data_IF_446338902464
#
_entry.id   IF_446338902464
#
_cell.length_a   1.000
_cell.length_b   1.000
_cell.length_c   1.000
_cell.angle_alpha   90.00
_cell.angle_beta   90.00
_cell.angle_gamma   90.00
#
_symmetry.space_group_name_H-M   'P 1'
#
loop_
_entity.id
_entity.type
_entity.pdbx_description
1 polymer ?
#
# COMPACT_ATOMS: atom_id res chain seq x y z
N UNK A 1 -15.84 -13.81 1.55
CA UNK A 1 -15.14 -13.81 0.98
C UNK A 1 -14.89 -13.20 1.91
N UNK A 2 -14.69 -12.75 2.75
CA UNK A 2 -14.31 -11.90 2.69
C UNK A 2 -13.57 -11.95 2.67
N UNK A 3 -13.24 -11.41 2.81
CA UNK A 3 -11.90 -11.36 2.37
C UNK A 3 -10.76 -10.50 3.33
N UNK A 4 -9.63 -11.34 3.41
CA UNK A 4 -8.52 -10.89 3.86
C UNK A 4 -8.37 -9.46 3.13
N UNK A 5 -8.36 -9.22 2.82
CA UNK A 5 -8.33 -7.57 1.94
C UNK A 5 -8.96 -6.61 2.64
N UNK A 6 -10.22 -7.26 2.97
CA UNK A 6 -10.95 -6.01 3.71
C UNK A 6 -10.39 -6.20 4.95
N UNK A 7 -10.45 -6.85 5.95
CA UNK A 7 -9.37 -6.64 6.86
C UNK A 7 -8.26 -6.15 6.73
N UNK A 8 -7.31 -6.01 5.77
CA UNK A 8 -6.67 -4.90 5.86
C UNK A 8 -6.92 -3.88 5.45
N UNK A 9 -7.95 -3.56 4.80
CA UNK A 9 -8.19 -2.37 4.22
C UNK A 9 -8.18 -1.59 5.83
N UNK A 10 -9.24 -2.17 7.00
CA UNK A 10 -10.39 -1.90 7.65
C UNK A 10 -9.00 -0.91 8.78
N UNK A 11 -7.80 -2.10 8.59
CA UNK A 11 -6.50 -1.02 9.50
C UNK A 11 -6.01 -0.11 8.71
N UNK A 12 -5.75 -0.15 7.03
CA UNK A 12 -5.22 1.11 6.59
C UNK A 12 -6.56 1.62 6.16
N UNK A 13 -6.86 2.59 6.72
CA UNK A 13 -8.64 3.51 6.06
C UNK A 13 -8.07 4.05 5.19
N UNK A 14 -8.52 3.85 3.89
CA UNK A 14 -8.66 4.80 2.55
C UNK A 14 -7.36 4.57 1.76
N UNK A 15 -6.63 3.50 2.10
CA UNK A 15 -5.55 2.94 1.42
C UNK A 15 -5.98 2.69 0.27
N UNK A 16 -5.33 3.03 -1.31
CA UNK A 16 -5.55 1.97 -2.45
C UNK A 16 -4.25 1.53 -2.86
N UNK A 17 -4.05 0.08 -3.45
CA UNK A 17 -3.56 -0.51 -3.89
C UNK A 17 -3.69 -1.32 -5.21
N UNK A 18 -2.87 -0.52 -5.63
CA UNK A 18 -3.11 -1.80 -7.56
C UNK A 18 -2.93 -3.20 -7.35
N UNK A 19 -3.87 -3.59 -7.93
CA UNK A 19 -3.78 -5.25 -8.12
C UNK A 19 -2.05 -5.42 -7.87
N UNK A 20 -1.76 -4.77 -9.34
CA UNK A 20 -0.06 -4.87 -9.59
C UNK A 20 1.07 -4.62 -8.28
N UNK A 21 0.19 -3.98 -7.96
CA UNK A 21 1.66 -3.59 -7.23
C UNK A 21 2.21 -4.40 -5.93
N UNK A 22 3.27 -4.55 -5.35
CA UNK A 22 3.50 -5.08 -4.60
C UNK A 22 3.96 -4.29 -3.07
N UNK A 23 3.24 -4.98 -1.89
CA UNK A 23 3.68 -4.16 -0.75
C UNK A 23 3.64 -5.02 0.26
N UNK A 24 4.90 -5.06 1.02
CA UNK A 24 5.79 -5.87 1.66
C UNK A 24 4.61 -5.53 3.09
N UNK A 25 4.55 -7.02 4.05
CA UNK A 25 4.00 -7.28 4.61
C UNK A 25 3.71 -6.44 6.28
N UNK A 26 5.09 -5.67 6.13
CA UNK A 26 5.96 -5.32 7.52
C UNK A 26 5.72 -4.02 6.90
N UNK A 27 5.48 -3.46 5.65
CA UNK A 27 4.75 -1.76 5.71
C UNK A 27 4.11 -1.10 6.07
N UNK A 28 4.26 0.21 6.40
CA UNK A 28 3.40 1.05 7.09
C UNK A 28 3.13 1.86 6.34
N UNK A 29 1.28 1.94 5.90
CA UNK A 29 0.68 2.42 4.74
C UNK A 29 -0.23 3.65 5.69
N UNK A 30 -0.12 5.00 5.93
CA UNK A 30 -1.16 5.56 6.39
C UNK A 30 -2.34 5.98 5.56
N UNK A 31 -3.58 6.46 6.51
CA UNK A 31 -4.72 7.01 5.56
C UNK A 31 -4.17 7.86 4.31
N UNK A 32 -5.18 7.85 3.32
CA UNK A 32 -5.20 7.99 2.07
C UNK A 32 -4.07 7.84 1.10
N UNK A 33 -3.46 7.21 1.51
CA UNK A 33 -2.11 6.65 0.38
C UNK A 33 -2.71 6.16 -1.03
N UNK A 34 -2.16 5.83 -1.71
CA UNK A 34 -2.35 5.35 -3.18
C UNK A 34 -1.21 5.05 -3.44
N UNK A 35 -1.26 3.28 -3.91
CA UNK A 35 -0.18 3.00 -4.60
C UNK A 35 -0.46 2.59 -5.90
N UNK A 36 0.45 2.64 -6.69
CA UNK A 36 -0.15 2.56 -8.44
C UNK A 36 0.46 1.64 -9.11
N UNK A 37 0.03 0.77 -9.59
CA UNK A 37 0.62 -0.36 -11.19
C UNK A 37 2.00 -0.37 -11.16
N UNK A 38 2.83 -1.34 -10.67
CA UNK A 38 3.82 -2.21 -10.55
C UNK A 38 4.88 -1.27 -9.49
N UNK A 39 4.38 -0.97 -8.65
CA UNK A 39 4.83 0.15 -7.54
C UNK A 39 5.74 -1.38 -6.32
N UNK A 40 6.42 -1.41 -6.47
CA UNK A 40 7.43 -1.72 -4.96
C UNK A 40 7.81 -1.29 -3.79
N UNK A 41 6.94 -1.51 -2.42
CA UNK A 41 7.05 -1.15 -1.41
C UNK A 41 7.46 -2.01 -0.47
N UNK A 42 9.17 -1.77 -0.28
CA UNK A 42 9.57 -3.30 0.48
C UNK A 42 9.69 -3.10 1.98
N UNK A 43 10.34 -3.75 2.64
CA UNK A 43 9.98 -4.06 4.34
C UNK A 43 10.39 -2.81 4.84
N UNK A 44 9.67 -2.30 5.92
CA UNK A 44 10.15 -1.82 7.11
C UNK A 44 9.49 0.21 6.36
N UNK A 45 8.92 -0.45 5.41
CA UNK A 45 8.69 1.21 4.87
C UNK A 45 7.49 1.79 5.61
N UNK A 46 7.61 3.18 5.77
CA UNK A 46 6.80 3.74 6.23
C UNK A 46 5.92 5.03 5.14
N UNK A 47 5.05 4.95 4.84
CA UNK A 47 4.28 5.78 3.90
C UNK A 47 3.12 7.03 4.15
N UNK A 48 3.75 7.82 4.69
CA UNK A 48 2.95 8.77 5.48
C UNK A 48 1.66 9.41 4.82
N UNK A 49 0.70 9.25 5.46
CA UNK A 49 -0.69 10.11 5.00
C UNK A 49 -0.28 10.79 3.90
N UNK A 50 -1.61 10.03 3.19
CA UNK A 50 -1.94 10.67 1.86
C UNK A 50 -0.55 11.30 0.43
N UNK A 51 -0.04 10.16 0.80
CA UNK A 51 0.86 9.95 -0.58
C UNK A 51 0.51 9.43 -1.67
N UNK A 52 1.52 9.52 -2.65
CA UNK A 52 0.64 9.14 -3.61
C UNK A 52 2.12 8.52 -4.67
N UNK A 53 2.27 7.08 -4.97
CA UNK A 53 3.28 6.43 -4.93
C UNK A 53 2.78 5.82 -6.56
N UNK A 54 3.51 6.52 -7.66
CA UNK A 54 3.51 6.38 -9.03
C UNK A 54 3.74 4.96 -9.86
N UNK A 55 3.38 4.74 -10.79
CA UNK A 55 3.78 3.55 -11.20
C UNK A 55 5.07 3.19 -11.55
N UNK A 56 5.19 1.86 -10.82
CA UNK A 56 6.60 1.23 -11.25
C UNK A 56 7.62 2.24 -10.13
N UNK A 57 7.57 2.89 -9.39
CA UNK A 57 8.17 3.15 -7.71
C UNK A 57 8.94 2.21 -7.24
N UNK A 58 9.58 1.97 -6.97
CA UNK A 58 10.04 1.11 -5.55
C UNK A 58 11.22 1.99 -4.57
N UNK A 59 10.67 1.21 -3.84
CA UNK A 59 10.79 2.19 -2.07
C UNK A 59 11.13 1.44 -1.49
N UNK A 60 12.54 1.15 -0.93
CA UNK A 60 13.10 0.46 -0.11
C UNK A 60 13.78 0.80 1.43
#
# INVERSE_FOLDING_TARGET
>A
MENKNTELNSIFSGVKVHPNAFVDQSAELHDGVMISQGAIIGPNVTIGKGTEIGPNAVIT
#
